data_IF_857369341900
#
_entry.id   IF_857369341900
#
_cell.length_a   1.000
_cell.length_b   1.000
_cell.length_c   1.000
_cell.angle_alpha   90.00
_cell.angle_beta   90.00
_cell.angle_gamma   90.00
#
_symmetry.space_group_name_H-M   'P 1'
#
loop_
_entity.id
_entity.type
_entity.pdbx_description
1 polymer ?
#
# COMPACT_ATOMS: atom_id res chain seq x y z
N UNK A 1 31.89 -0.32 -10.71
CA UNK A 1 31.42 -0.71 -9.71
C UNK A 1 29.84 -0.62 -9.91
N UNK A 2 29.15 -1.76 -9.75
CA UNK A 2 27.84 -2.26 -9.64
C UNK A 2 27.51 -1.27 -8.55
N UNK A 3 26.33 -0.11 -8.75
CA UNK A 3 25.82 0.36 -7.52
C UNK A 3 24.84 -0.70 -6.72
N UNK A 4 24.84 -0.21 -5.54
CA UNK A 4 24.57 -0.88 -4.78
C UNK A 4 23.00 -0.62 -4.64
N UNK A 5 21.81 -1.52 -4.41
CA UNK A 5 20.69 -0.81 -4.31
C UNK A 5 20.26 0.09 -3.27
N UNK A 6 19.16 1.08 -3.23
CA UNK A 6 19.18 2.02 -2.55
C UNK A 6 17.51 1.02 -1.65
N UNK A 7 17.67 1.58 0.01
CA UNK A 7 16.17 0.90 0.68
C UNK A 7 16.12 2.38 1.35
N UNK A 8 15.35 2.76 0.68
CA UNK A 8 14.23 3.62 1.44
C UNK A 8 13.08 3.50 1.88
N UNK A 9 12.82 3.79 3.39
CA UNK A 9 12.14 3.56 4.03
C UNK A 9 10.86 5.43 4.00
N UNK A 10 9.94 4.47 3.85
CA UNK A 10 8.53 6.00 3.84
C UNK A 10 7.82 5.92 4.88
N UNK A 11 8.07 7.06 5.86
CA UNK A 11 7.29 7.53 7.34
C UNK A 11 6.19 8.05 6.86
N UNK A 12 5.33 7.07 6.65
CA UNK A 12 3.67 7.16 6.35
C UNK A 12 2.94 7.14 8.12
N UNK A 13 3.39 8.45 8.54
CA UNK A 13 3.05 8.34 10.51
C UNK A 13 1.88 9.82 10.24
N UNK A 14 1.15 9.85 11.07
CA UNK A 14 0.64 11.39 11.67
C UNK A 14 1.10 11.80 12.43
N UNK A 15 2.12 11.16 13.30
CA UNK A 15 2.96 11.69 14.34
C UNK A 15 4.09 11.86 14.47
N UNK A 16 5.17 12.81 14.20
CA UNK A 16 6.73 13.26 14.05
C UNK A 16 7.45 12.13 15.24
N UNK A 17 6.86 12.12 16.74
CA UNK A 17 7.87 11.57 17.77
C UNK A 17 7.66 10.02 17.09
N UNK A 18 6.45 9.43 16.75
CA UNK A 18 6.71 7.56 16.37
C UNK A 18 7.79 7.84 14.69
N UNK A 19 7.25 8.91 14.00
CA UNK A 19 8.04 8.78 12.77
C UNK A 19 9.48 8.78 12.98
N UNK A 20 9.77 9.54 14.33
CA UNK A 20 11.12 9.69 14.25
C UNK A 20 12.20 8.30 15.11
N UNK A 21 10.92 8.37 15.93
CA UNK A 21 11.74 6.46 16.79
C UNK A 21 12.23 5.23 15.75
N UNK A 22 10.91 5.35 14.99
CA UNK A 22 10.94 4.29 13.73
C UNK A 22 12.15 4.71 12.70
N UNK A 23 12.42 5.89 12.45
CA UNK A 23 13.48 6.06 11.47
C UNK A 23 14.62 5.56 12.18
N UNK A 24 15.07 5.69 13.39
CA UNK A 24 16.30 5.52 14.02
C UNK A 24 16.52 4.03 13.98
N UNK A 25 15.04 3.26 14.17
CA UNK A 25 15.61 1.72 13.72
C UNK A 25 15.43 1.48 12.40
N UNK A 26 14.92 1.91 11.77
CA UNK A 26 15.16 1.96 10.00
C UNK A 26 16.56 1.84 9.70
N UNK A 27 16.69 3.39 10.26
CA UNK A 27 18.56 3.22 10.06
C UNK A 27 19.62 2.36 10.99
N UNK A 28 19.30 2.03 12.21
CA UNK A 28 19.90 0.76 12.55
C UNK A 28 19.91 -0.02 12.10
N UNK A 29 19.19 -0.91 10.91
CA UNK A 29 18.76 -2.13 10.30
C UNK A 29 19.11 -1.99 8.98
N UNK A 30 19.71 -0.61 8.60
CA UNK A 30 20.36 -0.38 7.37
C UNK A 30 19.48 0.02 6.28
N UNK A 31 18.68 0.99 6.68
CA UNK A 31 18.17 1.74 5.85
C UNK A 31 19.17 2.73 5.04
N UNK A 32 19.06 3.09 4.09
CA UNK A 32 19.70 3.96 2.61
C UNK A 32 18.96 5.85 3.21
N UNK A 33 17.94 5.70 2.98
CA UNK A 33 17.59 6.96 2.88
C UNK A 33 15.85 6.80 3.39
N UNK A 34 15.56 8.23 4.40
CA UNK A 34 14.45 7.72 4.98
C UNK A 34 13.24 9.21 4.22
N UNK A 35 12.16 8.59 3.69
CA UNK A 35 11.22 9.87 3.40
C UNK A 35 10.37 10.37 4.11
N UNK A 36 10.37 11.65 4.50
CA UNK A 36 8.79 12.04 5.46
C UNK A 36 7.43 12.17 4.32
N UNK A 37 6.63 10.96 4.77
CA UNK A 37 5.87 10.78 3.19
C UNK A 37 4.80 11.45 3.69
N UNK A 38 4.00 12.18 2.79
CA UNK A 38 2.54 12.94 2.38
C UNK A 38 1.86 12.62 3.58
N UNK A 39 1.75 11.79 4.34
CA UNK A 39 0.39 12.27 5.92
C UNK A 39 1.06 13.00 6.16
N UNK A 40 2.75 12.79 6.74
CA UNK A 40 3.22 12.70 7.71
C UNK A 40 3.20 14.72 7.74
N UNK A 41 3.25 14.88 6.34
CA UNK A 41 3.85 16.27 6.09
C UNK A 41 2.55 16.88 6.08
N UNK A 42 1.09 16.26 5.62
CA UNK A 42 0.51 16.78 5.56
C UNK A 42 -0.53 17.57 7.29
N UNK A 43 0.00 16.47 8.47
CA UNK A 43 -0.36 16.24 9.48
C UNK A 43 0.64 17.46 10.46
N UNK A 44 2.09 17.61 10.29
CA UNK A 44 2.84 18.66 10.69
C UNK A 44 3.84 19.52 10.06
N UNK A 45 3.43 19.51 8.67
CA UNK A 45 3.86 20.13 7.79
C UNK A 45 5.46 20.40 7.93
N UNK A 46 6.41 21.19 7.35
CA UNK A 46 7.48 21.36 6.99
C UNK A 46 8.53 21.03 8.20
N UNK A 47 7.46 21.20 9.43
CA UNK A 47 8.06 20.86 10.62
C UNK A 47 8.71 19.21 10.56
N UNK A 48 7.90 18.39 10.43
CA UNK A 48 8.62 17.11 10.34
C UNK A 48 9.77 16.88 9.48
N UNK A 49 10.11 17.86 8.29
CA UNK A 49 11.36 17.45 7.87
C UNK A 49 12.63 17.72 8.05
N UNK A 50 12.01 19.13 9.19
CA UNK A 50 13.25 20.20 10.01
C UNK A 50 13.70 19.42 10.66
N UNK A 51 12.51 18.56 11.63
CA UNK A 51 12.93 17.71 12.83
C UNK A 51 14.09 16.69 12.06
N UNK A 52 13.18 15.70 11.67
CA UNK A 52 13.95 14.34 10.95
C UNK A 52 15.53 15.15 10.55
N UNK A 53 15.96 15.98 9.63
CA UNK A 53 16.80 16.68 9.14
C UNK A 53 17.99 16.74 10.38
N UNK A 54 17.00 17.05 11.61
CA UNK A 54 17.86 17.31 12.84
C UNK A 54 18.39 16.18 13.74
N UNK A 55 17.60 15.42 13.87
CA UNK A 55 17.71 14.16 14.11
C UNK A 55 18.89 13.33 13.66
N UNK A 56 18.92 13.33 12.09
CA UNK A 56 19.52 12.66 10.83
C UNK A 56 20.31 13.47 9.71
N UNK A 57 21.02 14.36 10.61
CA UNK A 57 22.11 15.05 9.88
C UNK A 57 22.85 14.90 8.34
N UNK A 58 22.92 13.53 8.53
CA UNK A 58 24.16 12.41 7.43
C UNK A 58 23.42 12.03 6.61
N UNK A 59 21.92 11.83 7.01
CA UNK A 59 21.23 10.73 5.97
C UNK A 59 20.56 11.49 4.74
N UNK A 60 20.21 10.44 3.81
CA UNK A 60 19.15 11.36 2.59
C UNK A 60 17.82 11.52 2.58
N UNK A 61 17.68 12.91 2.98
CA UNK A 61 16.02 12.74 3.37
C UNK A 61 15.01 13.58 2.26
N UNK A 62 14.20 12.47 1.73
CA UNK A 62 13.18 12.49 0.64
C UNK A 62 12.06 12.93 1.36
N UNK A 63 11.70 14.27 0.77
CA UNK A 63 10.01 14.79 0.96
C UNK A 63 8.87 14.31 0.17
N UNK A 64 8.38 13.35 0.59
CA UNK A 64 7.20 12.69 -0.27
C UNK A 64 6.32 14.26 -0.48
N UNK A 65 6.28 15.06 -0.86
CA UNK A 65 5.63 16.60 -1.51
C UNK A 65 4.12 15.89 -1.81
N UNK A 66 4.24 14.93 -2.93
CA UNK A 66 3.55 14.86 -4.10
C UNK A 66 2.80 16.56 -4.97
N UNK A 67 3.49 16.57 -4.86
CA UNK A 67 3.07 18.38 -5.50
C UNK A 67 2.84 18.47 -7.15
N UNK A 68 1.52 18.38 -7.03
CA UNK A 68 0.82 18.82 -8.06
C UNK A 68 0.45 19.89 -9.28
N UNK A 69 0.81 20.95 -8.28
CA UNK A 69 0.97 22.42 -8.79
C UNK A 69 1.89 23.40 -8.14
N UNK A 70 2.55 24.75 -8.70
CA UNK A 70 3.29 24.97 -7.98
C UNK A 70 4.91 24.88 -7.55
N UNK A 71 5.08 23.99 -8.24
CA UNK A 71 6.31 22.71 -8.63
C UNK A 71 7.88 23.68 -7.66
N UNK A 72 8.19 25.06 -8.24
CA UNK A 72 8.95 25.70 -7.55
C UNK A 72 9.04 26.10 -6.27
N UNK A 73 7.26 26.74 -6.09
CA UNK A 73 7.31 26.68 -4.18
C UNK A 73 7.32 25.56 -3.52
N UNK A 74 6.65 24.62 -3.30
CA UNK A 74 6.64 23.30 -2.83
C UNK A 74 8.19 22.82 -2.81
N UNK A 75 9.13 22.82 -3.94
CA UNK A 75 10.51 22.67 -4.03
C UNK A 75 11.15 23.22 -3.32
N UNK A 76 11.22 24.57 -3.22
CA UNK A 76 11.75 25.40 -2.43
C UNK A 76 11.76 25.19 -0.97
N UNK A 77 10.44 25.38 -0.31
CA UNK A 77 10.22 24.72 1.17
C UNK A 77 10.43 23.98 1.49
N UNK A 78 10.29 22.75 0.54
CA UNK A 78 10.89 21.14 1.01
C UNK A 78 12.53 21.46 1.13
N UNK A 79 13.22 21.73 0.33
CA UNK A 79 14.80 21.87 0.54
C UNK A 79 15.24 22.38 1.05
N UNK A 80 14.43 23.82 1.50
CA UNK A 80 15.05 25.29 2.81
C UNK A 80 14.72 24.21 3.93
N UNK A 81 13.62 23.07 3.98
CA UNK A 81 13.85 22.64 5.36
C UNK A 81 14.26 21.41 5.46
N UNK A 82 15.43 21.34 4.42
CA UNK A 82 16.59 20.33 4.79
C UNK A 82 15.56 18.83 4.46
N UNK A 83 14.99 18.61 3.28
CA UNK A 83 15.04 17.52 1.75
C UNK A 83 16.08 17.63 0.84
N UNK A 84 16.72 16.51 0.78
CA UNK A 84 17.71 16.31 -0.53
C UNK A 84 17.22 15.73 -1.52
N UNK A 85 15.84 15.31 -1.81
CA UNK A 85 15.40 14.86 -2.60
C UNK A 85 13.40 14.97 -2.58
N UNK A 86 13.24 15.89 -3.71
CA UNK A 86 11.49 15.88 -3.56
C UNK A 86 10.51 15.22 -4.25
N UNK A 87 9.98 14.71 -4.03
CA UNK A 87 8.51 14.19 -4.89
C UNK A 87 7.71 15.06 -5.10
N UNK A 88 7.47 14.63 -6.99
CA UNK A 88 6.26 15.39 -7.46
C UNK A 88 5.67 14.15 -8.53
N UNK A 89 4.04 14.42 -8.29
CA UNK A 89 3.38 13.64 -9.05
C UNK A 89 3.80 13.52 -10.83
N UNK A 90 3.57 12.63 -11.20
CA UNK A 90 3.92 12.61 -12.96
C UNK A 90 2.62 12.94 -13.42
N UNK A 91 1.37 13.16 -12.20
CA UNK A 91 0.41 13.50 -13.63
C UNK A 91 0.22 15.10 -13.65
N UNK A 92 1.13 15.68 -12.90
CA UNK A 92 1.01 17.32 -12.91
C UNK A 92 1.82 17.69 -14.27
N UNK A 93 1.33 18.60 -14.58
CA UNK A 93 1.81 19.74 -15.74
C UNK A 93 3.41 19.64 -16.05
N UNK A 94 3.89 19.66 -17.21
CA UNK A 94 4.98 19.51 -17.40
C UNK A 94 6.28 20.88 -16.96
N UNK A 95 5.05 21.99 -16.82
CA UNK A 95 5.75 23.32 -16.48
C UNK A 95 6.09 23.10 -15.02
N UNK A 96 4.97 22.32 -14.23
CA UNK A 96 4.91 22.22 -12.82
C UNK A 96 6.57 21.60 -12.62
N UNK A 97 6.24 20.37 -13.67
CA UNK A 97 7.80 19.53 -12.84
C UNK A 97 9.29 20.31 -13.58
N UNK A 98 9.28 21.08 -14.59
CA UNK A 98 9.91 22.07 -15.11
C UNK A 98 10.79 23.08 -14.26
N UNK A 99 9.73 23.99 -13.80
CA UNK A 99 10.17 24.62 -12.58
C UNK A 99 10.30 24.35 -11.48
N UNK A 100 10.39 22.42 -11.05
CA UNK A 100 10.48 22.08 -9.89
C UNK A 100 12.07 21.65 -10.31
N UNK A 101 12.20 21.11 -11.45
CA UNK A 101 13.93 20.65 -11.87
C UNK A 101 14.50 21.80 -11.50
N UNK A 102 14.32 23.18 -12.62
CA UNK A 102 14.96 24.85 -12.32
C UNK A 102 14.99 25.00 -10.31
N UNK A 103 14.32 24.79 -9.53
CA UNK A 103 14.09 25.35 -8.35
C UNK A 103 15.21 24.04 -7.31
N UNK A 104 14.72 23.07 -7.83
CA UNK A 104 15.80 21.93 -7.28
C UNK A 104 17.58 21.98 -7.69
N UNK A 105 17.63 22.76 -8.77
CA UNK A 105 19.23 23.13 -8.85
C UNK A 105 19.81 24.34 -8.46
N UNK A 106 19.02 25.16 -8.34
CA UNK A 106 19.06 26.24 -7.04
C UNK A 106 19.20 26.28 -5.70
N UNK A 107 18.47 24.93 -5.12
CA UNK A 107 18.56 24.59 -3.65
C UNK A 107 19.80 23.53 -3.56
N UNK A 108 20.16 23.09 -4.45
CA UNK A 108 21.27 21.47 -4.45
C UNK A 108 20.30 20.48 -4.22
N UNK A 109 18.84 20.30 -4.32
CA UNK A 109 17.97 19.24 -4.02
C UNK A 109 17.95 17.99 -5.56
N UNK A 110 17.41 17.50 -4.95
CA UNK A 110 17.14 16.42 -6.52
C UNK A 110 15.62 16.12 -6.65
N UNK A 111 15.35 15.85 -8.06
CA UNK A 111 13.50 15.85 -8.06
C UNK A 111 13.26 13.92 -8.63
N UNK A 112 12.64 13.57 -7.86
CA UNK A 112 12.25 12.24 -7.89
C UNK A 112 10.40 12.49 -8.44
N UNK A 113 10.32 12.03 -9.53
CA UNK A 113 8.43 11.72 -9.60
C UNK A 113 7.70 10.41 -9.88
N UNK A 114 6.89 10.35 -8.76
CA UNK A 114 5.86 9.49 -8.76
C UNK A 114 4.89 9.40 -9.94
N UNK A 115 5.05 8.29 -10.53
CA UNK A 115 4.26 8.16 -12.22
C UNK A 115 2.66 7.04 -11.25
N UNK A 116 2.77 7.06 -9.81
CA UNK A 116 1.06 6.85 -9.96
C UNK A 116 -0.04 7.41 -10.59
N UNK A 117 -0.55 6.49 -10.81
CA UNK A 117 -2.38 7.08 -11.48
C UNK A 117 -1.96 7.47 -12.93
N UNK A 118 -1.12 7.55 -13.38
CA UNK A 118 -0.61 8.34 -14.36
C UNK A 118 -1.08 7.01 -15.90
N UNK A 119 -1.75 7.45 -16.56
CA UNK A 119 -2.56 6.34 -17.77
C UNK A 119 -1.58 5.37 -18.67
N UNK A 120 -0.94 6.44 -19.00
CA UNK A 120 0.48 6.12 -19.77
C UNK A 120 2.03 6.06 -19.29
N UNK A 121 2.23 5.20 -18.22
CA UNK A 121 4.00 5.38 -17.47
C UNK A 121 4.98 4.81 -18.49
N UNK A 122 4.78 4.14 -19.14
CA UNK A 122 5.78 4.26 -20.00
C UNK A 122 6.28 5.32 -21.03
N UNK A 123 4.84 5.77 -21.46
CA UNK A 123 5.04 7.17 -22.01
C UNK A 123 5.77 8.45 -21.26
N UNK A 124 5.19 8.45 -20.52
CA UNK A 124 5.67 9.49 -19.35
C UNK A 124 6.75 9.61 -18.68
N UNK A 125 6.98 8.63 -18.39
CA UNK A 125 8.95 8.22 -18.17
C UNK A 125 9.58 8.74 -19.02
N UNK A 126 9.88 8.16 -20.27
CA UNK A 126 10.66 8.87 -21.02
C UNK A 126 10.40 10.18 -21.38
N UNK A 127 9.28 11.00 -21.19
CA UNK A 127 9.22 12.45 -21.51
C UNK A 127 9.67 12.93 -20.11
N UNK A 128 9.22 12.42 -18.53
CA UNK A 128 10.00 12.81 -17.81
C UNK A 128 11.96 13.10 -17.61
N UNK A 129 12.45 11.63 -18.20
CA UNK A 129 13.77 11.69 -18.55
C UNK A 129 14.33 13.36 -19.36
N UNK A 130 13.74 13.44 -20.53
CA UNK A 130 13.74 14.54 -21.58
C UNK A 130 13.41 15.48 -20.54
N UNK A 131 12.65 15.80 -19.43
CA UNK A 131 12.13 17.13 -18.78
C UNK A 131 13.64 17.51 -17.69
N UNK A 132 14.14 16.32 -17.27
CA UNK A 132 15.65 16.26 -16.40
C UNK A 132 15.45 16.50 -15.17
N UNK A 133 14.70 15.29 -15.31
CA UNK A 133 14.38 14.70 -13.53
C UNK A 133 14.93 13.87 -13.03
N UNK A 134 15.68 13.59 -11.92
CA UNK A 134 16.88 12.82 -11.36
C UNK A 134 16.22 11.23 -11.07
N UNK A 135 15.07 11.23 -10.73
CA UNK A 135 14.25 9.49 -9.93
C UNK A 135 13.44 9.60 -10.93
N UNK A 136 13.13 8.55 -11.17
CA UNK A 136 11.28 8.21 -11.32
C UNK A 136 10.90 6.66 -10.54
N UNK A 137 9.71 7.04 -9.52
CA UNK A 137 9.30 6.06 -9.29
C UNK A 137 8.33 5.88 -9.49
N UNK A 138 8.20 4.27 -9.84
CA UNK A 138 7.49 3.16 -10.07
C UNK A 138 7.00 2.60 -9.04
N UNK A 139 5.43 3.51 -9.15
CA UNK A 139 4.50 3.49 -7.72
C UNK A 139 3.39 2.89 -8.02
N UNK A 140 2.75 1.54 -7.71
CA UNK A 140 1.67 1.10 -8.06
C UNK A 140 0.73 1.49 -6.81
N UNK A 141 -0.28 1.77 -6.83
CA UNK A 141 -1.37 2.35 -5.49
C UNK A 141 -2.05 1.08 -5.50
N UNK A 142 -2.53 1.10 -4.38
CA UNK A 142 -3.14 -0.22 -3.33
C UNK A 142 -4.65 -0.65 -4.64
N UNK A 143 -4.99 0.57 -5.03
CA UNK A 143 -6.04 0.37 -6.10
C UNK A 143 -6.21 -0.26 -7.55
N UNK A 144 -4.83 0.10 -7.87
CA UNK A 144 -4.82 0.20 -9.65
C UNK A 144 -3.93 -1.24 -9.40
N UNK A 145 -3.53 -1.98 -8.27
CA UNK A 145 -3.00 -3.17 -7.41
C UNK A 145 -4.81 -4.16 -8.12
N UNK A 146 -5.50 -3.56 -7.23
CA UNK A 146 -7.07 -4.46 -7.00
C UNK A 146 -6.92 -4.45 -8.27
N UNK A 147 -6.75 -3.62 -9.49
CA UNK A 147 -7.22 -3.59 -11.13
C UNK A 147 -6.78 -4.52 -11.91
N UNK A 148 -5.74 -5.22 -11.33
CA UNK A 148 -4.46 -6.34 -11.55
C UNK A 148 -3.08 -5.63 -12.44
N UNK A 149 -3.10 -4.50 -11.83
CA UNK A 149 -1.94 -3.99 -12.09
C UNK A 149 -0.35 -4.73 -11.44
N UNK A 150 0.10 -5.08 -12.29
CA UNK A 150 1.80 -5.85 -11.27
C UNK A 150 3.04 -4.41 -11.48
N UNK A 151 2.88 -3.81 -10.48
CA UNK A 151 4.13 -3.44 -10.34
C UNK A 151 5.49 -3.29 -10.83
N UNK A 152 6.34 -5.20 -10.67
CA UNK A 152 7.08 -5.41 -11.32
C UNK A 152 7.45 -5.54 -12.62
N UNK A 153 6.27 -6.01 -13.33
CA UNK A 153 6.26 -5.81 -14.93
C UNK A 153 6.23 -4.30 -15.70
N UNK A 154 5.40 -3.69 -15.14
CA UNK A 154 5.73 -2.31 -15.48
C UNK A 154 7.32 -1.53 -14.96
N UNK A 155 7.85 -1.60 -14.04
CA UNK A 155 9.39 -1.60 -14.11
C UNK A 155 9.84 -2.35 -14.62
N UNK A 156 10.29 -3.48 -15.21
CA UNK A 156 10.83 -3.55 -16.48
C UNK A 156 10.50 -2.80 -17.57
N UNK A 157 9.43 -2.92 -18.17
CA UNK A 157 8.79 -2.30 -19.31
C UNK A 157 9.20 -0.71 -19.44
N UNK A 158 9.47 0.01 -18.17
CA UNK A 158 10.27 1.65 -18.08
C UNK A 158 11.98 1.64 -18.22
N UNK A 159 12.17 0.20 -17.32
CA UNK A 159 13.45 -0.12 -17.39
C UNK A 159 14.24 -0.48 -18.88
N UNK A 160 13.64 -0.41 -19.78
CA UNK A 160 14.01 -0.87 -21.02
C UNK A 160 13.83 0.81 -21.87
N UNK A 161 13.55 2.16 -21.38
CA UNK A 161 13.33 2.96 -22.01
C UNK A 161 13.87 4.40 -21.63
N UNK A 162 14.45 4.07 -20.35
CA UNK A 162 15.02 5.18 -19.85
C UNK A 162 16.63 4.97 -18.85
N UNK A 163 17.26 5.70 -18.84
CA UNK A 163 18.32 5.22 -18.15
C UNK A 163 18.67 6.29 -16.97
N UNK A 164 18.42 7.00 -16.62
CA UNK A 164 17.67 7.65 -15.37
C UNK A 164 17.31 6.62 -14.12
N UNK A 165 17.96 6.51 -13.04
CA UNK A 165 17.87 5.81 -11.83
C UNK A 165 16.48 5.33 -11.77
N UNK A 166 15.46 4.29 -11.41
CA UNK A 166 14.12 3.72 -10.96
C UNK A 166 13.75 3.44 -9.54
N UNK A 167 13.00 3.47 -9.19
CA UNK A 167 12.47 4.08 -7.53
C UNK A 167 11.86 2.88 -7.85
N UNK A 168 11.10 1.87 -7.01
CA UNK A 168 9.58 0.99 -6.98
C UNK A 168 9.48 1.14 -5.39
N UNK A 169 7.60 1.52 -5.60
CA UNK A 169 7.12 1.57 -4.25
C UNK A 169 5.39 0.56 -4.65
N UNK A 170 5.17 0.78 -3.65
CA UNK A 170 3.74 -0.01 -3.50
C UNK A 170 3.39 -1.03 -2.95
N UNK A 171 3.83 -1.48 -1.64
CA UNK A 171 3.37 -3.02 -0.82
C UNK A 171 4.72 -3.79 -1.37
N UNK A 172 5.92 -3.48 -1.57
CA UNK A 172 7.34 -4.07 -1.50
C UNK A 172 7.66 -4.47 -0.02
N UNK A 173 8.07 -6.25 -0.09
CA UNK A 173 8.47 -6.55 1.18
C UNK A 173 9.70 -7.29 1.07
N UNK A 174 10.17 -8.18 1.88
CA UNK A 174 11.29 -9.72 2.16
C UNK A 174 10.73 -10.09 0.92
N UNK A 175 10.08 -10.36 0.06
CA UNK A 175 9.98 -11.65 -1.02
C UNK A 175 9.80 -11.09 -2.04
N UNK A 176 9.68 -9.60 -2.33
CA UNK A 176 9.43 -9.11 -3.69
C UNK A 176 10.85 -8.13 -4.00
N UNK A 177 11.39 -7.64 -2.95
CA UNK A 177 12.63 -6.79 -2.81
C UNK A 177 13.55 -7.42 -3.64
N UNK A 178 13.98 -8.26 -3.79
CA UNK A 178 15.15 -9.12 -4.34
C UNK A 178 14.03 -9.35 -5.64
N UNK A 179 13.65 -9.58 -6.14
CA UNK A 179 12.81 -9.51 -7.50
C UNK A 179 12.97 -7.88 -8.32
N UNK A 180 12.40 -6.79 -7.97
CA UNK A 180 12.20 -5.54 -7.86
C UNK A 180 13.90 -4.75 -8.06
N UNK A 181 15.08 -5.35 -7.38
CA UNK A 181 16.18 -4.99 -7.85
C UNK A 181 16.52 -5.94 -9.05
N UNK A 182 16.50 -7.51 -8.90
CA UNK A 182 16.82 -8.01 -10.43
C UNK A 182 16.27 -7.10 -11.81
N UNK A 183 14.94 -7.00 -11.83
CA UNK A 183 14.33 -6.19 -12.79
C UNK A 183 14.72 -4.57 -12.72
N UNK A 184 16.01 -4.64 -12.03
CA UNK A 184 16.35 -3.02 -12.66
C UNK A 184 16.20 -1.96 -11.93
N UNK A 185 15.69 -1.92 -10.79
CA UNK A 185 14.75 -1.29 -9.82
C UNK A 185 16.56 -0.65 -9.07
N UNK A 186 17.06 0.91 -8.79
CA UNK A 186 17.86 1.24 -8.48
C UNK A 186 17.79 1.62 -6.79
N UNK A 187 16.43 1.82 -6.52
CA UNK A 187 15.74 2.38 -4.97
C UNK A 187 14.51 1.17 -4.66
N UNK A 188 14.64 0.77 -3.64
CA UNK A 188 13.23 0.30 -3.43
C UNK A 188 12.68 0.77 -1.86
N UNK A 189 11.27 1.47 -2.05
CA UNK A 189 10.58 2.13 -1.21
C UNK A 189 10.09 0.95 -0.26
N UNK A 190 9.91 1.10 0.84
CA UNK A 190 9.14 0.43 1.67
C UNK A 190 8.46 1.03 2.90
N UNK A 191 7.44 1.08 2.83
CA UNK A 191 6.73 1.75 4.02
C UNK A 191 6.23 0.80 5.33
N UNK A 192 4.85 -0.22 4.43
CA UNK A 192 4.34 -0.60 5.77
C UNK A 192 4.75 -2.15 6.40
N UNK A 193 5.62 -3.27 5.55
CA UNK A 193 6.60 -3.46 5.79
C UNK A 193 7.30 -3.48 6.99
N UNK A 194 8.21 -2.32 7.27
CA UNK A 194 8.59 -2.13 8.32
C UNK A 194 7.98 -1.40 9.19
N UNK A 195 7.14 0.08 8.87
CA UNK A 195 6.51 0.71 9.64
C UNK A 195 5.27 0.32 10.55
N UNK A 196 4.63 -1.10 10.85
CA UNK A 196 3.80 -1.87 11.12
C UNK A 196 4.29 -3.43 11.50
N UNK A 197 5.71 -3.48 11.27
CA UNK A 197 6.36 -4.83 12.02
C UNK A 197 6.48 -4.67 13.81
N UNK A 198 6.76 -5.48 14.31
CA UNK A 198 6.89 -5.69 15.40
C UNK A 198 8.36 -4.94 16.30
N UNK A 199 8.89 -5.11 15.26
CA UNK A 199 10.37 -4.69 14.91
C UNK A 199 11.33 -4.35 14.01
N UNK A 200 11.06 -2.74 13.53
CA UNK A 200 11.45 -1.93 12.44
C UNK A 200 12.73 -2.49 12.09
N UNK A 201 13.89 -2.46 13.06
CA UNK A 201 15.25 -2.61 12.56
C UNK A 201 15.06 -4.07 11.93
N UNK A 202 14.90 -5.19 12.80
CA UNK A 202 14.77 -6.47 12.06
C UNK A 202 14.31 -6.80 10.97
N UNK A 203 12.96 -6.10 10.27
CA UNK A 203 12.17 -6.31 9.52
C UNK A 203 13.17 -5.37 8.33
N UNK A 204 13.85 -4.26 8.72
CA UNK A 204 14.50 -3.52 7.57
C UNK A 204 16.13 -3.96 7.50
N UNK A 205 16.62 -4.89 8.70
CA UNK A 205 17.70 -5.53 8.58
C UNK A 205 17.24 -7.30 7.20
N UNK A 206 16.31 -7.34 7.17
CA UNK A 206 15.79 -8.64 6.62
C UNK A 206 15.71 -8.28 5.36
N UNK A 207 15.07 -7.06 4.84
CA UNK A 207 15.00 -6.57 3.82
C UNK A 207 15.59 -6.39 2.72
N UNK A 208 16.96 -5.50 3.33
CA UNK A 208 18.78 -5.36 2.94
C UNK A 208 18.70 -6.43 2.59
N UNK A 209 19.32 -7.52 3.55
CA UNK A 209 19.97 -8.64 3.29
C UNK A 209 19.05 -9.51 1.67
N UNK A 210 17.86 -9.06 1.93
CA UNK A 210 17.04 -9.82 0.34
C UNK A 210 17.56 -9.16 -0.40
N UNK A 211 17.78 -8.10 -0.89
CA UNK A 211 18.18 -6.81 -1.59
C UNK A 211 19.65 -7.01 -2.44
N UNK A 212 20.19 -7.50 -1.46
CA UNK A 212 22.00 -7.42 -1.31
C UNK A 212 22.18 -8.59 -2.00
N UNK A 213 21.31 -9.96 -1.16
CA UNK A 213 21.60 -11.38 -1.85
C UNK A 213 21.15 -11.54 -3.14
N UNK A 214 20.48 -11.09 -3.89
CA UNK A 214 19.23 -11.21 -4.70
C UNK A 214 18.32 -12.59 -4.03
N UNK A 215 18.23 -12.68 -2.36
CA UNK A 215 17.06 -14.18 -2.51
C UNK A 215 15.74 -13.61 -1.81
N UNK A 216 14.82 -13.84 -2.08
CA UNK A 216 13.50 -13.89 -1.39
C UNK A 216 13.29 -14.32 0.15
N UNK A 217 13.20 -13.60 0.99
CA UNK A 217 13.14 -14.07 2.25
C UNK A 217 11.84 -14.30 2.50
N UNK A 218 11.01 -15.33 3.26
CA UNK A 218 9.79 -15.62 3.18
C UNK A 218 9.50 -14.74 4.51
N UNK A 219 8.19 -14.23 4.01
CA UNK A 219 7.37 -13.82 5.39
C UNK A 219 5.88 -14.01 5.24
N UNK A 220 5.29 -13.61 6.63
CA UNK A 220 3.63 -14.29 6.45
C UNK A 220 3.30 -12.76 6.78
N UNK A 221 3.70 -11.82 7.41
CA UNK A 221 3.63 -10.37 6.99
C UNK A 221 3.21 -9.93 6.23
N UNK A 222 2.26 -8.93 5.69
CA UNK A 222 2.06 -8.29 4.56
C UNK A 222 2.19 -8.76 3.18
N UNK A 223 1.77 -9.80 3.21
CA UNK A 223 1.07 -10.85 2.21
C UNK A 223 -0.35 -10.13 1.21
N UNK A 224 0.28 -9.86 0.10
CA UNK A 224 -1.29 -9.91 -0.59
C UNK A 224 -2.10 -11.32 -0.92
N UNK A 225 -3.21 -11.50 -0.86
CA UNK A 225 -3.67 -12.19 -1.30
C UNK A 225 -5.14 -12.05 -1.72
N UNK A 226 -4.93 -12.83 -3.39
CA UNK A 226 -6.16 -12.82 -3.91
C UNK A 226 -7.19 -13.63 -4.35
N UNK A 227 -6.56 -14.72 -4.23
CA UNK A 227 -7.53 -16.35 -4.00
C UNK A 227 -8.78 -16.58 -3.05
N UNK A 228 -9.66 -16.18 -3.20
CA UNK A 228 -11.15 -16.52 -2.39
C UNK A 228 -10.62 -17.33 -1.06
N UNK A 229 -9.95 -18.57 -1.05
CA UNK A 229 -9.19 -19.52 0.25
C UNK A 229 -8.30 -18.70 1.01
N UNK A 230 -7.32 -17.86 0.19
CA UNK A 230 -6.82 -17.53 0.97
C UNK A 230 -7.07 -16.42 1.67
N UNK A 231 -8.15 -16.00 0.89
CA UNK A 231 -9.12 -14.49 2.13
C UNK A 231 -9.91 -15.38 2.74
N UNK A 232 -10.77 -16.45 2.66
CA UNK A 232 -11.07 -17.06 3.63
C UNK A 232 -10.50 -17.34 4.70
N UNK A 233 -9.21 -17.91 4.66
CA UNK A 233 -8.06 -18.44 5.40
C UNK A 233 -8.12 -17.31 6.56
N UNK A 234 -7.36 -16.15 6.06
CA UNK A 234 -7.39 -14.98 6.61
C UNK A 234 -8.33 -14.84 7.48
N UNK A 235 -9.26 -13.89 7.31
CA UNK A 235 -10.77 -13.88 7.53
C UNK A 235 -11.41 -14.77 9.18
N UNK A 236 -10.68 -15.76 8.68
CA UNK A 236 -11.02 -16.75 9.73
C UNK A 236 -10.04 -16.69 11.26
N UNK A 237 -8.94 -16.02 10.64
CA UNK A 237 -7.67 -15.15 11.66
C UNK A 237 -7.98 -14.07 12.58
N UNK A 238 -9.11 -13.27 11.95
CA UNK A 238 -9.23 -12.14 12.62
C UNK A 238 -10.39 -12.08 13.00
N UNK A 239 -10.87 -11.33 14.12
CA UNK A 239 -12.05 -10.97 14.49
C UNK A 239 -12.95 -9.93 13.71
N UNK A 240 -14.45 -10.02 13.54
CA UNK A 240 -15.01 -8.97 12.92
C UNK A 240 -14.92 -7.60 13.39
N UNK A 241 -15.00 -7.56 14.78
CA UNK A 241 -14.45 -6.38 15.43
C UNK A 241 -13.00 -5.36 14.72
N UNK A 242 -12.24 -6.17 14.32
CA UNK A 242 -11.01 -5.56 14.13
C UNK A 242 -10.91 -5.54 12.57
N UNK A 243 -12.10 -5.78 11.56
CA UNK A 243 -12.33 -6.18 10.11
C UNK A 243 -13.18 -4.83 10.08
N UNK A 244 -13.81 -4.46 11.03
CA UNK A 244 -15.06 -3.45 11.11
C UNK A 244 -13.96 -1.80 11.59
N UNK A 245 -13.27 -2.02 12.09
CA UNK A 245 -12.32 -0.73 12.82
C UNK A 245 -11.30 -0.66 11.25
N UNK A 246 -11.38 -1.75 10.49
CA UNK A 246 -10.15 -1.07 9.28
C UNK A 246 -10.89 -1.38 8.41
N UNK A 247 -12.38 -1.49 8.48
CA UNK A 247 -13.10 -0.74 7.36
C UNK A 247 -13.68 0.81 7.66
N UNK A 248 -12.82 1.28 8.74
CA UNK A 248 -13.63 2.76 9.86
C UNK A 248 -15.41 2.98 10.07
N UNK A 249 -15.16 1.44 10.29
CA UNK A 249 -16.80 1.17 11.03
C UNK A 249 -17.86 1.16 10.04
N UNK A 250 -17.10 0.70 8.78
CA UNK A 250 -18.55 0.68 7.77
C UNK A 250 -18.68 -0.06 7.59
N UNK A 251 -19.40 -0.88 5.86
CA UNK A 251 -19.89 -2.27 5.82
C UNK A 251 -20.63 -3.10 6.80
N UNK A 252 -21.01 -3.34 7.83
CA UNK A 252 -21.61 -4.08 8.50
C UNK A 252 -23.11 -3.81 9.02
N UNK A 253 -23.43 -5.06 8.95
CA UNK A 253 -25.19 -5.18 9.52
C UNK A 253 -25.29 -5.21 11.08
N UNK A 254 -26.34 -4.06 11.23
CA UNK A 254 -26.95 -3.79 12.68
C UNK A 254 -27.57 -4.48 13.06
N UNK A 255 -27.99 -5.02 14.13
CA UNK A 255 -28.68 -5.77 14.58
C UNK A 255 -28.62 -7.38 14.95
N UNK A 256 -27.73 -7.67 14.10
CA UNK A 256 -27.36 -9.32 13.94
C UNK A 256 -26.92 -9.98 15.47
N UNK A 257 -27.46 -10.86 15.77
CA UNK A 257 -27.14 -11.52 17.13
C UNK A 257 -26.88 -12.74 16.66
N UNK A 258 -25.46 -13.54 17.05
CA UNK A 258 -26.04 -15.22 16.81
C UNK A 258 -26.44 -15.96 18.07
N UNK A 259 -27.27 -16.63 17.34
CA UNK A 259 -28.19 -17.47 17.77
C UNK A 259 -27.98 -18.95 18.85
N UNK A 260 -26.67 -19.58 17.98
CA UNK A 260 -25.68 -20.97 17.92
C UNK A 260 -24.61 -20.56 18.85
N UNK A 261 -24.47 -19.58 19.64
CA UNK A 261 -22.89 -20.04 20.16
C UNK A 261 -21.84 -19.04 19.89
N UNK A 262 -20.87 -18.94 20.02
CA UNK A 262 -19.65 -18.50 19.75
C UNK A 262 -19.10 -19.26 18.18
N UNK A 263 -20.17 -18.53 17.13
CA UNK A 263 -19.66 -19.47 16.16
C UNK A 263 -19.04 -18.35 15.52
N UNK A 264 -17.99 -18.93 14.58
CA UNK A 264 -17.20 -18.02 13.60
C UNK A 264 -17.56 -18.74 12.13
N UNK A 265 -17.70 -17.64 11.03
CA UNK A 265 -18.17 -17.93 9.52
C UNK A 265 -17.43 -17.02 8.57
N UNK A 266 -17.22 -17.57 7.19
CA UNK A 266 -16.80 -16.49 6.58
C UNK A 266 -16.54 -17.08 5.41
N UNK A 267 -17.26 -16.69 4.68
CA UNK A 267 -17.54 -17.01 2.95
C UNK A 267 -17.78 -15.61 2.16
N UNK A 268 -18.10 -16.05 0.77
CA UNK A 268 -18.73 -14.93 -0.05
C UNK A 268 -20.54 -14.86 0.65
N UNK A 269 -20.95 -13.79 0.53
CA UNK A 269 -22.81 -13.60 0.91
C UNK A 269 -23.27 -13.62 -0.34
N UNK A 270 -24.56 -14.69 0.14
CA UNK A 270 -25.30 -14.88 -1.21
C UNK A 270 -26.57 -14.33 -0.61
N UNK A 271 -26.90 -13.02 -0.90
CA UNK A 271 -27.87 -12.31 -0.31
C UNK A 271 -29.46 -12.54 -1.37
N UNK A 272 -30.48 -13.10 -0.37
CA UNK A 272 -31.91 -12.64 -0.82
C UNK A 272 -32.57 -12.37 -0.10
N UNK A 273 -33.39 -11.48 -0.41
CA UNK A 273 -35.10 -10.48 -0.20
C UNK A 273 -36.23 -11.20 -0.47
N UNK A 274 -36.77 -11.74 0.05
CA UNK A 274 -38.02 -12.57 0.43
C UNK A 274 -39.57 -11.82 1.45
N UNK A 275 -40.43 -12.32 0.96
CA UNK A 275 -41.52 -11.66 1.27
C UNK A 275 -41.70 -12.21 2.80
N UNK A 276 -42.27 -12.03 3.75
CA UNK A 276 -42.48 -12.73 4.97
C UNK A 276 -43.32 -14.09 4.78
N UNK A 277 -42.86 -15.38 5.72
CA UNK A 277 -43.37 -16.21 5.39
C UNK A 277 -43.15 -17.15 4.16
N UNK A 278 -42.48 -16.65 3.24
CA UNK A 278 -41.75 -17.10 1.67
C UNK A 278 -40.19 -18.33 2.14
N UNK A 279 -40.08 -19.30 2.31
CA UNK A 279 -39.43 -19.98 2.64
C UNK A 279 -38.40 -20.31 1.17
N UNK A 280 -39.41 -20.27 -0.04
CA UNK A 280 -38.69 -21.17 -1.35
C UNK A 280 -37.77 -20.22 -1.48
N UNK A 281 -37.35 -18.89 -1.78
CA UNK A 281 -36.77 -18.32 -1.84
C UNK A 281 -34.94 -18.35 -0.87
N UNK A 282 -35.24 -18.70 0.11
CA UNK A 282 -34.29 -19.16 0.80
C UNK A 282 -33.66 -20.32 0.94
N UNK A 283 -34.51 -20.91 -0.08
CA UNK A 283 -33.69 -22.68 -0.11
C UNK A 283 -33.46 -22.45 -1.47
N UNK A 284 -34.24 -22.34 -2.68
CA UNK A 284 -33.33 -21.87 -3.57
C UNK A 284 -31.59 -21.20 -3.33
N UNK A 285 -31.69 -20.30 -2.45
CA UNK A 285 -30.50 -19.89 -2.44
C UNK A 285 -29.02 -20.51 -2.06
N UNK A 286 -29.64 -21.93 -1.52
CA UNK A 286 -28.96 -22.84 -0.62
C UNK A 286 -28.52 -23.50 -2.27
N UNK A 287 -29.21 -23.87 -3.10
CA UNK A 287 -29.00 -24.66 -4.39
C UNK A 287 -28.04 -23.86 -5.35
N UNK A 288 -28.04 -22.50 -5.08
CA UNK A 288 -27.47 -21.38 -5.69
C UNK A 288 -25.89 -21.19 -5.18
N UNK A 289 -25.65 -21.21 -3.86
CA UNK A 289 -25.02 -21.20 -3.10
C UNK A 289 -24.05 -21.90 -2.96
N UNK A 290 -22.16 -21.60 -3.55
CA UNK A 290 -20.97 -22.50 -3.94
C UNK A 290 -20.40 -22.61 -2.41
N UNK A 291 -20.04 -24.07 -2.56
CA UNK A 291 -19.26 -24.57 -1.11
C UNK A 291 -19.02 -23.43 -0.18
N UNK A 292 -19.18 -23.55 1.01
CA UNK A 292 -18.51 -22.48 1.94
C UNK A 292 -19.05 -20.89 2.03
N UNK A 293 -20.15 -20.20 1.20
CA UNK A 293 -20.53 -19.15 0.95
C UNK A 293 -21.92 -19.33 2.38
N UNK A 294 -21.91 -18.03 2.73
CA UNK A 294 -22.98 -17.19 3.45
C UNK A 294 -24.30 -16.88 3.25
N UNK A 295 -25.13 -17.82 3.41
CA UNK A 295 -26.82 -17.28 3.06
C UNK A 295 -27.34 -16.12 4.28
N UNK A 296 -27.46 -15.00 3.54
CA UNK A 296 -28.37 -14.11 4.21
C UNK A 296 -29.35 -13.61 3.94
N UNK A 297 -30.45 -13.52 4.68
CA UNK A 297 -31.50 -13.48 3.83
C UNK A 297 -31.96 -12.37 4.97
N UNK A 298 -32.91 -11.28 3.68
CA UNK A 298 -33.44 -10.64 4.20
C UNK A 298 -35.04 -10.87 4.03
N UNK A 299 -35.77 -11.17 5.15
CA UNK A 299 -37.74 -11.56 5.29
C UNK A 299 -38.47 -10.36 5.70
N UNK A 300 -37.72 -9.50 5.39
CA UNK A 300 -38.52 -8.03 5.90
C UNK A 300 -39.42 -7.84 7.55
N UNK A 301 -38.73 -9.11 7.89
CA UNK A 301 -38.53 -8.46 9.68
C UNK A 301 -39.89 -8.69 10.19
N UNK A 302 -40.70 -9.24 9.49
CA UNK A 302 -42.15 -9.85 10.12
C UNK A 302 -42.18 -11.49 9.97
N UNK A 303 -42.71 -12.28 10.92
CA UNK A 303 -42.67 -13.79 10.97
C UNK A 303 -43.97 -13.83 9.86
N UNK A 304 -44.17 -15.27 9.45
CA UNK A 304 -43.46 -16.74 10.24
C UNK A 304 -41.98 -16.56 9.96
N UNK A 305 -41.02 -17.44 10.48
CA UNK A 305 -39.82 -17.79 10.45
C UNK A 305 -39.57 -18.57 9.11
N UNK A 306 -38.64 -17.75 8.24
CA UNK A 306 -38.44 -18.53 6.65
C UNK A 306 -36.91 -19.47 6.45
N UNK A 307 -36.43 -19.58 8.21
CA UNK A 307 -35.27 -20.77 8.30
C UNK A 307 -34.72 -21.12 9.45
N UNK A 308 -35.15 -23.08 8.94
CA UNK A 308 -35.36 -23.84 10.07
C UNK A 308 -34.47 -24.72 9.70
N UNK A 309 -34.65 -26.25 10.98
CA UNK A 309 -33.94 -27.16 10.99
C UNK A 309 -33.65 -27.72 9.52
N UNK A 310 -34.43 -28.11 8.33
CA UNK A 310 -34.48 -28.87 7.27
C UNK A 310 -33.52 -27.82 6.33
N UNK A 311 -33.86 -26.53 6.25
CA UNK A 311 -32.59 -25.75 5.49
C UNK A 311 -31.41 -26.10 6.19
N UNK A 312 -31.03 -26.28 7.35
CA UNK A 312 -30.02 -26.21 7.73
C UNK A 312 -29.25 -27.34 7.31
N UNK A 313 -30.16 -28.99 7.67
CA UNK A 313 -29.88 -30.12 7.26
C UNK A 313 -29.20 -29.70 5.27
N UNK A 314 -29.76 -29.15 4.52
CA UNK A 314 -29.45 -28.83 3.55
C UNK A 314 -28.15 -28.29 3.21
N UNK A 315 -28.25 -26.94 4.09
CA UNK A 315 -26.62 -26.34 4.19
C UNK A 315 -25.55 -27.64 3.96
N UNK A 316 -25.42 -28.52 5.02
CA UNK A 316 -24.50 -28.99 5.92
C UNK A 316 -24.57 -30.36 5.01
N UNK A 317 -25.48 -31.00 3.91
CA UNK A 317 -25.05 -32.01 3.00
C UNK A 317 -24.27 -31.16 1.99
N UNK A 318 -24.56 -29.81 1.23
CA UNK A 318 -24.04 -29.35 0.35
C UNK A 318 -22.68 -29.04 0.63
N UNK A 319 -22.15 -28.35 1.85
CA UNK A 319 -20.95 -28.09 2.19
C UNK A 319 -21.07 -26.47 2.39
#
# INVERSE_FOLDING_TARGET
MTKKPILQVALDFLNLHRAIQLAKEALAGGADWLEVGTPLIKSEGMSAIREIRKAFPNTTIVADMKTMDLGRVEVEMAAKSGADIVCILGAADDSTISEAVEAAKNYGAQIMVDIINVDNPVKRAVKLEKLGVDYICVHVGVDQQMRGVDPLKLLEEIREKVSIPLAIAGGINSETAAKAVELGADIVIVGGAITKSEDARKATEIIKKAMLEAKPIKTELYKRFTSPEDIRKILLRVSTPNISDAMHRKGFLKGIKPITGNVKMVGEAVTVRTYPGDWAKPVEAIDKAPPGSVIVIDAGGVGPAVWGELASWSCKLKG
#
